data_IF_817648340797
#
_entry.id   IF_817648340797
#
_cell.length_a   1.000
_cell.length_b   1.000
_cell.length_c   1.000
_cell.angle_alpha   90.00
_cell.angle_beta   90.00
_cell.angle_gamma   90.00
#
_symmetry.space_group_name_H-M   'P 1'
#
loop_
_entity.id
_entity.type
_entity.pdbx_description
1 polymer ?
#
# COMPACT_ATOMS: atom_id res chain seq x y z
N UNK A 1 28.28 -23.29 19.48
CA UNK A 1 27.47 -21.63 19.42
C UNK A 1 27.51 -21.66 17.59
N UNK A 2 28.19 -22.34 16.61
CA UNK A 2 27.39 -22.07 15.47
C UNK A 2 26.30 -22.47 14.64
N UNK A 3 25.89 -24.10 15.23
CA UNK A 3 24.33 -23.76 14.92
C UNK A 3 23.42 -22.93 15.25
N UNK A 4 23.10 -22.47 15.77
CA UNK A 4 22.23 -20.98 16.54
C UNK A 4 22.24 -20.21 15.07
N UNK A 5 23.84 -19.54 14.97
CA UNK A 5 24.19 -18.70 13.79
C UNK A 5 23.56 -18.65 12.53
N UNK A 6 23.48 -20.19 12.48
CA UNK A 6 23.02 -20.72 10.83
C UNK A 6 21.65 -20.71 10.49
N UNK A 7 21.13 -21.40 11.55
CA UNK A 7 20.04 -21.07 11.68
C UNK A 7 18.70 -19.78 11.50
N UNK A 8 19.56 -19.10 12.29
CA UNK A 8 19.25 -17.71 12.46
C UNK A 8 19.56 -16.53 10.70
N UNK A 9 20.52 -16.84 10.23
CA UNK A 9 20.62 -16.27 9.18
C UNK A 9 19.63 -16.67 8.09
N UNK A 10 19.20 -17.93 8.01
CA UNK A 10 18.47 -19.08 6.92
C UNK A 10 17.33 -18.88 7.14
N UNK A 11 16.53 -18.35 8.51
CA UNK A 11 15.20 -18.07 8.67
C UNK A 11 15.49 -15.96 7.98
N UNK A 12 16.37 -15.69 8.24
CA UNK A 12 16.20 -13.91 8.15
C UNK A 12 15.81 -13.44 6.61
N UNK A 13 17.07 -14.78 5.89
CA UNK A 13 17.12 -14.38 4.40
C UNK A 13 15.94 -15.00 3.90
N UNK A 14 14.80 -15.95 4.32
CA UNK A 14 13.21 -16.64 3.87
C UNK A 14 12.64 -15.23 4.33
N UNK A 15 12.57 -14.88 4.96
CA UNK A 15 11.38 -13.36 5.66
C UNK A 15 11.72 -12.13 4.15
N UNK A 16 13.16 -11.85 4.56
CA UNK A 16 13.64 -10.45 3.26
C UNK A 16 13.11 -11.63 2.32
N UNK A 17 13.32 -12.83 1.34
CA UNK A 17 12.69 -12.69 0.31
C UNK A 17 11.60 -13.26 -0.18
N UNK A 18 10.30 -13.06 1.05
CA UNK A 18 8.83 -13.07 1.17
C UNK A 18 8.75 -11.63 0.95
N UNK A 19 9.36 -10.49 1.54
CA UNK A 19 8.82 -9.57 1.79
C UNK A 19 9.32 -8.95 -0.05
N UNK A 20 10.59 -9.46 -0.91
CA UNK A 20 10.65 -9.00 -1.60
C UNK A 20 10.13 -9.36 -2.61
N UNK A 21 9.41 -10.71 -2.47
CA UNK A 21 8.13 -11.59 -3.37
C UNK A 21 7.25 -10.59 -3.58
N UNK A 22 6.64 -10.62 -2.42
CA UNK A 22 5.32 -9.94 -2.08
C UNK A 22 5.61 -8.47 -2.92
N UNK A 23 6.17 -7.44 -2.60
CA UNK A 23 6.61 -6.53 -3.35
C UNK A 23 7.06 -6.15 -5.15
N UNK A 24 7.48 -7.39 -5.21
CA UNK A 24 7.59 -7.67 -6.91
C UNK A 24 6.23 -7.99 -7.32
N UNK A 25 5.44 -8.92 -6.88
CA UNK A 25 3.99 -9.88 -6.92
C UNK A 25 2.80 -8.46 -7.32
N UNK A 26 2.71 -7.80 -6.28
CA UNK A 26 1.96 -6.29 -5.91
C UNK A 26 2.74 -5.34 -6.99
N UNK A 27 3.72 -4.86 -7.72
CA UNK A 27 3.85 -4.19 -8.73
C UNK A 27 3.67 -4.79 -9.72
N UNK A 28 3.81 -5.92 -10.10
CA UNK A 28 3.53 -6.71 -11.49
C UNK A 28 1.90 -6.65 -11.67
N UNK A 29 1.10 -6.52 -10.80
CA UNK A 29 -0.95 -7.07 -10.59
C UNK A 29 -0.78 -5.77 -10.46
N UNK A 30 -0.61 -4.80 -10.02
CA UNK A 30 -0.80 -3.40 -10.27
C UNK A 30 -0.41 -2.66 -12.00
N UNK A 31 0.77 -3.28 -12.13
CA UNK A 31 1.09 -3.20 -13.67
C UNK A 31 0.48 -3.58 -14.54
N UNK A 32 -0.22 -4.93 -14.49
CA UNK A 32 -1.06 -5.57 -15.64
C UNK A 32 -2.64 -4.91 -15.16
N UNK A 33 -2.98 -4.30 -14.06
CA UNK A 33 -4.31 -3.48 -13.89
C UNK A 33 -3.94 -2.47 -14.63
N UNK A 34 -3.11 -1.52 -14.34
CA UNK A 34 -3.16 -0.22 -15.12
C UNK A 34 -3.00 -0.65 -16.64
N UNK A 35 -2.16 -1.26 -17.12
CA UNK A 35 -1.99 -1.54 -18.28
C UNK A 35 -3.47 -2.37 -18.92
N UNK A 36 -4.33 -2.76 -18.57
CA UNK A 36 -5.39 -3.47 -19.05
C UNK A 36 -6.69 -1.99 -18.86
N UNK A 37 -6.69 -1.15 -18.06
CA UNK A 37 -7.47 -0.31 -17.99
C UNK A 37 -6.86 1.05 -19.03
N UNK A 38 -5.75 1.11 -19.09
CA UNK A 38 -5.26 2.20 -20.14
C UNK A 38 -5.45 1.61 -21.27
N UNK A 39 -5.22 0.57 -22.10
CA UNK A 39 -5.99 -0.21 -23.54
C UNK A 39 -7.01 -0.67 -24.07
N UNK A 40 -7.71 -1.22 -22.82
CA UNK A 40 -9.53 -1.75 -22.49
C UNK A 40 -10.22 -1.26 -23.47
N UNK A 41 -10.12 0.45 -23.25
CA UNK A 41 -11.18 1.04 -23.57
C UNK A 41 -12.41 1.42 -22.59
N UNK A 42 -12.53 0.63 -21.65
CA UNK A 42 -13.68 1.01 -20.76
C UNK A 42 -13.46 2.71 -19.98
N UNK A 43 -12.51 2.99 -19.70
CA UNK A 43 -12.05 4.28 -19.39
C UNK A 43 -12.19 5.64 -20.15
N UNK A 44 -12.49 5.42 -21.56
CA UNK A 44 -12.59 6.38 -22.52
C UNK A 44 -13.65 7.37 -22.65
N UNK A 45 -15.03 7.22 -22.09
CA UNK A 45 -15.91 8.26 -21.76
C UNK A 45 -15.77 8.76 -20.60
N UNK A 46 -14.88 8.65 -19.91
CA UNK A 46 -14.89 9.26 -18.32
C UNK A 46 -13.99 10.65 -18.39
N UNK A 47 -14.62 11.72 -18.67
CA UNK A 47 -13.78 13.01 -18.62
C UNK A 47 -13.97 13.55 -17.00
N UNK A 48 -12.61 13.07 -16.53
CA UNK A 48 -12.48 13.35 -14.96
C UNK A 48 -12.20 15.05 -14.68
N UNK A 49 -13.49 16.09 -14.30
CA UNK A 49 -13.35 17.30 -14.12
C UNK A 49 -12.87 17.39 -12.78
N UNK A 50 -11.12 17.32 -12.88
CA UNK A 50 -10.57 17.46 -11.67
C UNK A 50 -10.95 18.88 -11.14
N UNK A 51 -11.71 19.33 -10.19
CA UNK A 51 -11.34 20.47 -9.56
C UNK A 51 -10.09 20.55 -8.96
N UNK A 52 -9.19 21.13 -8.99
CA UNK A 52 -8.06 21.20 -8.00
C UNK A 52 -8.27 21.80 -6.48
N UNK A 53 -7.48 20.43 -5.72
CA UNK A 53 -7.85 20.32 -4.18
C UNK A 53 -7.38 21.91 -3.63
N UNK A 54 -8.73 22.10 -2.89
CA UNK A 54 -8.08 23.50 -2.26
C UNK A 54 -7.22 23.34 -0.98
N UNK A 55 -5.92 23.28 -0.95
CA UNK A 55 -4.91 22.92 -0.06
C UNK A 55 -5.02 23.67 1.20
N UNK A 56 -4.64 23.06 2.01
CA UNK A 56 -4.45 23.70 3.39
C UNK A 56 -4.84 22.46 4.90
N UNK A 57 -5.00 23.05 5.40
CA UNK A 57 -5.42 22.30 6.99
C UNK A 57 -6.18 21.18 6.68
N UNK A 58 -7.63 21.75 6.33
CA UNK A 58 -8.94 20.76 6.19
C UNK A 58 -8.38 19.70 4.97
N UNK A 59 -7.83 20.43 3.49
CA UNK A 59 -7.02 18.82 3.40
C UNK A 59 -5.89 17.83 3.70
N UNK A 60 -5.17 18.84 4.60
CA UNK A 60 -4.54 17.71 5.29
C UNK A 60 -5.13 16.87 6.23
N UNK A 61 -6.16 17.04 7.00
CA UNK A 61 -7.31 16.36 7.89
C UNK A 61 -7.76 15.04 6.97
N UNK A 62 -8.10 15.78 5.81
CA UNK A 62 -8.87 15.09 5.06
C UNK A 62 -8.27 13.40 4.78
N UNK A 63 -7.19 14.21 3.96
CA UNK A 63 -6.25 13.03 3.16
C UNK A 63 -5.49 12.02 4.76
N UNK A 64 -5.14 12.46 5.85
CA UNK A 64 -4.92 11.91 6.83
C UNK A 64 -5.96 11.51 7.33
N UNK A 65 -7.22 11.13 7.51
CA UNK A 65 -8.52 10.93 7.65
C UNK A 65 -8.61 9.31 6.98
N UNK A 66 -8.32 9.91 5.53
CA UNK A 66 -8.34 8.68 4.85
C UNK A 66 -7.50 7.57 4.19
N UNK A 67 -6.43 7.72 4.80
CA UNK A 67 -5.03 7.01 5.04
C UNK A 67 -5.38 6.15 6.30
N UNK A 68 -5.41 7.02 7.36
CA UNK A 68 -5.64 6.09 8.53
C UNK A 68 -6.79 4.99 8.29
N UNK A 69 -8.05 5.80 8.16
CA UNK A 69 -9.20 4.54 8.11
C UNK A 69 -8.63 3.47 6.76
N UNK A 70 -8.09 3.57 5.83
CA UNK A 70 -7.57 2.54 5.13
C UNK A 70 -6.63 1.29 5.94
N UNK A 71 -5.66 2.04 6.60
CA UNK A 71 -4.30 1.65 7.65
C UNK A 71 -5.47 0.90 8.58
N UNK A 72 -6.47 1.51 9.42
CA UNK A 72 -7.31 0.58 10.14
C UNK A 72 -8.04 -0.45 9.44
N UNK A 73 -8.55 -1.02 7.90
CA UNK A 73 -9.03 -1.84 7.80
C UNK A 73 -7.84 -2.93 7.73
N UNK A 74 -6.78 -2.10 7.35
CA UNK A 74 -5.66 -3.70 7.57
C UNK A 74 -5.29 -3.96 8.92
N UNK A 75 -5.64 -3.85 9.95
CA UNK A 75 -5.53 -4.30 11.52
C UNK A 75 -6.89 -5.32 11.49
N UNK A 76 -7.86 -5.16 10.65
CA UNK A 76 -8.96 -6.48 10.36
C UNK A 76 -8.05 -7.58 9.34
N UNK A 77 -7.24 -8.16 9.59
CA UNK A 77 -6.13 -8.71 8.98
C UNK A 77 -7.21 -10.04 8.10
N UNK A 78 -7.89 -10.53 8.74
CA UNK A 78 -8.72 -11.65 8.34
C UNK A 78 -9.42 -11.45 7.08
N UNK A 79 -9.09 -10.01 6.25
CA UNK A 79 -9.63 -9.82 5.23
C UNK A 79 -8.93 -9.47 4.54
N UNK A 80 -7.64 -9.43 5.04
CA UNK A 80 -6.63 -8.91 3.73
C UNK A 80 -6.67 -9.14 2.54
N UNK A 81 -6.57 -10.49 1.84
CA UNK A 81 -6.74 -10.84 0.32
C UNK A 81 -7.79 -9.89 -0.06
N UNK A 82 -8.86 -9.41 0.22
CA UNK A 82 -9.98 -8.93 -0.25
C UNK A 82 -9.71 -7.30 -0.39
N UNK A 83 -8.95 -6.78 0.68
CA UNK A 83 -9.11 -5.25 1.07
C UNK A 83 -7.62 -5.56 -0.32
N UNK A 84 -6.44 -5.92 -0.36
CA UNK A 84 -5.45 -5.85 -1.35
C UNK A 84 -6.44 -5.62 -2.83
N UNK A 85 -7.14 -6.75 -3.43
CA UNK A 85 -7.59 -6.48 -4.20
C UNK A 85 -8.70 -5.28 -4.36
N UNK A 86 -8.75 -5.14 -3.76
CA UNK A 86 -10.27 -3.67 -3.56
C UNK A 86 -8.72 -2.38 -3.90
N UNK A 87 -7.74 -2.11 -3.10
CA UNK A 87 -7.05 -1.13 -3.15
C UNK A 87 -5.96 -1.08 -4.48
N UNK A 88 -5.73 -2.07 -4.99
CA UNK A 88 -4.88 -2.45 -5.95
C UNK A 88 -5.81 -1.59 -7.50
N UNK A 89 -7.49 -2.16 -6.98
CA UNK A 89 -8.34 -1.66 -8.33
C UNK A 89 -8.81 -0.33 -7.92
N UNK A 90 -8.81 0.34 -6.79
CA UNK A 90 -8.76 2.06 -6.84
C UNK A 90 -7.65 2.69 -6.53
N UNK A 91 -6.25 2.19 -6.61
CA UNK A 91 -5.07 2.90 -7.39
C UNK A 91 -4.96 2.89 -8.35
N UNK A 92 -4.84 1.62 -9.16
CA UNK A 92 -5.15 1.67 -10.83
C UNK A 92 -5.91 1.99 -11.73
N UNK A 93 -7.19 2.29 -11.18
CA UNK A 93 -8.39 2.85 -12.45
C UNK A 93 -8.12 4.10 -12.46
N UNK A 94 -8.18 4.67 -11.09
CA UNK A 94 -7.46 6.43 -11.40
C UNK A 94 -6.11 7.26 -12.23
N UNK A 95 -5.01 5.94 -11.76
CA UNK A 95 -3.59 6.60 -12.07
C UNK A 95 -4.18 6.20 -13.78
N UNK A 96 -4.91 5.10 -14.29
CA UNK A 96 -5.15 4.69 -15.58
C UNK A 96 -6.03 5.96 -16.31
N UNK A 97 -6.95 6.17 -15.63
CA UNK A 97 -7.64 7.73 -16.65
C UNK A 97 -6.63 8.65 -16.28
N UNK A 98 -6.07 8.85 -15.18
CA UNK A 98 -5.27 10.22 -15.48
C UNK A 98 -4.03 9.84 -16.20
N UNK A 99 -3.74 9.06 -16.74
CA UNK A 99 -2.77 8.63 -17.96
C UNK A 99 -3.59 8.96 -19.01
N UNK A 100 -4.73 8.00 -18.96
CA UNK A 100 -5.90 8.59 -20.53
C UNK A 100 -5.71 10.07 -20.78
N UNK A 101 -6.12 10.68 -19.72
CA UNK A 101 -6.44 12.36 -19.78
C UNK A 101 -5.59 13.19 -20.42
N UNK A 102 -4.19 13.21 -19.51
CA UNK A 102 -2.96 14.11 -19.27
C UNK A 102 -1.78 13.26 -19.63
N UNK A 103 -2.10 11.75 -20.39
CA UNK A 103 -0.63 11.08 -20.37
C UNK A 103 0.14 10.66 -19.11
N UNK A 104 0.84 9.34 -19.28
CA UNK A 104 1.75 9.00 -18.39
C UNK A 104 2.43 9.94 -17.33
N UNK A 105 3.52 10.53 -18.33
CA UNK A 105 4.29 11.94 -17.94
C UNK A 105 3.84 12.47 -16.75
N UNK A 106 2.80 13.07 -17.15
CA UNK A 106 1.86 13.88 -16.43
C UNK A 106 1.66 13.32 -14.82
N UNK A 107 0.73 12.46 -15.38
CA UNK A 107 0.16 11.47 -14.63
C UNK A 107 1.30 11.44 -13.07
N UNK A 108 2.51 11.01 -13.49
CA UNK A 108 3.83 10.82 -12.94
C UNK A 108 4.13 11.73 -12.02
N UNK A 109 4.22 12.71 -12.50
CA UNK A 109 4.44 14.16 -11.89
C UNK A 109 3.53 14.56 -11.54
N UNK A 110 2.48 14.72 -11.47
CA UNK A 110 1.61 14.67 -10.59
C UNK A 110 1.14 13.47 -9.01
N UNK A 111 1.21 12.08 -9.23
CA UNK A 111 1.76 11.51 -8.60
C UNK A 111 2.93 10.96 -7.16
N UNK A 112 4.15 11.83 -8.15
CA UNK A 112 5.28 11.90 -7.29
C UNK A 112 5.17 12.49 -5.92
N UNK A 113 4.68 13.42 -5.94
CA UNK A 113 4.90 14.59 -5.00
C UNK A 113 3.88 13.69 -2.97
N UNK A 114 2.94 13.10 -3.39
CA UNK A 114 2.44 11.92 -2.48
C UNK A 114 2.77 10.39 -2.59
N UNK A 115 2.54 10.25 -3.73
CA UNK A 115 2.77 8.99 -4.21
C UNK A 115 4.17 8.02 -3.51
N UNK A 116 4.98 9.06 -3.74
CA UNK A 116 6.19 8.08 -2.63
C UNK A 116 6.42 8.15 -1.55
N UNK A 117 5.67 8.46 -1.11
CA UNK A 117 5.60 8.41 0.68
C UNK A 117 4.04 7.24 0.58
N UNK A 118 3.08 7.54 0.02
CA UNK A 118 2.06 6.67 0.33
C UNK A 118 2.23 5.28 -0.46
N UNK A 119 2.47 5.02 -1.53
CA UNK A 119 3.04 3.82 -2.40
C UNK A 119 3.68 2.47 -1.28
N UNK A 120 4.70 3.24 -1.05
CA UNK A 120 5.40 2.09 -0.23
C UNK A 120 4.23 1.87 1.12
N UNK A 121 3.98 2.77 1.65
CA UNK A 121 3.28 2.64 2.94
C UNK A 121 1.98 1.98 2.62
N UNK A 122 1.24 2.03 1.61
CA UNK A 122 0.17 0.92 1.53
C UNK A 122 0.39 -0.63 1.37
N UNK A 123 2.09 -0.64 0.39
CA UNK A 123 2.39 -2.25 0.51
C UNK A 123 2.70 -2.61 2.08
N UNK A 124 3.31 -1.78 2.65
CA UNK A 124 4.36 -2.03 3.98
C UNK A 124 2.73 -2.33 4.82
N UNK A 125 1.51 -1.68 4.81
CA UNK A 125 0.49 -2.29 5.88
C UNK A 125 -0.23 -3.56 5.29
N UNK A 126 -0.42 -3.39 4.00
CA UNK A 126 -0.94 -4.90 2.99
C UNK A 126 -0.10 -6.02 3.43
N UNK A 127 1.48 -5.73 3.56
CA UNK A 127 2.32 -6.54 3.98
C UNK A 127 2.66 -7.16 4.96
N UNK A 128 2.27 -6.14 6.28
CA UNK A 128 1.78 -6.48 7.43
C UNK A 128 0.54 -7.47 7.98
N UNK A 129 -0.44 -7.23 7.08
CA UNK A 129 -1.74 -7.65 7.57
C UNK A 129 -2.02 -8.80 7.00
N UNK A 130 -1.10 -9.31 5.49
CA UNK A 130 -1.13 -10.38 4.87
C UNK A 130 -0.56 -11.65 5.84
N UNK A 131 0.73 -10.83 6.63
CA UNK A 131 1.78 -11.58 7.33
C UNK A 131 0.76 -12.55 8.38
N UNK A 132 -0.25 -11.30 8.96
CA UNK A 132 -1.45 -11.79 9.88
C UNK A 132 -2.36 -12.60 9.76
N UNK A 133 -2.64 -12.69 8.67
CA UNK A 133 -3.70 -13.61 7.89
C UNK A 133 -2.93 -14.72 7.70
N UNK A 134 -1.98 -14.68 7.55
CA UNK A 134 -0.94 -16.15 7.11
C UNK A 134 -0.63 -16.98 8.26
N UNK A 135 -0.37 -16.30 9.24
CA UNK A 135 -0.06 -16.70 11.07
C UNK A 135 -1.82 -17.10 11.74
N UNK A 136 -2.55 -16.53 11.03
CA UNK A 136 -3.89 -16.84 11.58
C UNK A 136 -4.56 -18.19 11.07
N UNK A 137 -4.58 -18.23 9.69
CA UNK A 137 -4.77 -19.74 9.05
C UNK A 137 -4.03 -20.89 8.95
N UNK A 138 -2.48 -20.52 8.85
CA UNK A 138 -1.77 -21.79 8.49
C UNK A 138 -1.05 -21.65 9.36
N UNK A 139 -0.54 -21.01 10.49
CA UNK A 139 0.38 -21.30 11.66
C UNK A 139 -0.54 -21.66 13.10
N UNK A 140 -2.04 -20.75 13.32
CA UNK A 140 -2.84 -20.69 14.05
C UNK A 140 -2.86 -19.46 14.98
N UNK A 141 -3.89 -19.16 15.77
CA UNK A 141 -3.87 -18.21 16.31
C UNK A 141 -3.10 -17.61 17.71
N UNK A 142 -2.38 -18.60 18.37
CA UNK A 142 -1.34 -17.93 19.22
C UNK A 142 -0.62 -18.28 19.07
N UNK A 143 0.27 -17.57 17.40
CA UNK A 143 1.37 -16.95 16.96
C UNK A 143 0.99 -15.72 16.79
N UNK A 144 -0.13 -14.81 16.99
CA UNK A 144 -0.44 -13.68 16.13
C UNK A 144 -0.36 -12.59 17.03
N UNK A 145 -0.20 -12.58 18.70
CA UNK A 145 0.13 -11.69 20.00
C UNK A 145 1.85 -11.61 19.49
N UNK A 146 3.22 -13.04 19.67
CA UNK A 146 3.93 -13.06 19.10
C UNK A 146 4.42 -12.16 17.73
N UNK A 147 4.09 -12.56 16.93
CA UNK A 147 4.23 -11.75 15.48
C UNK A 147 4.08 -10.46 15.74
N UNK A 148 2.61 -10.01 16.10
CA UNK A 148 2.37 -8.68 16.22
C UNK A 148 3.56 -7.89 17.11
N UNK A 149 3.83 -8.23 18.49
CA UNK A 149 4.83 -7.49 18.84
C UNK A 149 5.83 -7.56 18.29
N UNK A 150 6.59 -8.35 17.33
CA UNK A 150 8.03 -8.41 16.99
C UNK A 150 7.87 -7.42 15.52
N UNK A 151 6.27 -6.77 15.17
CA UNK A 151 6.19 -5.79 13.47
C UNK A 151 5.87 -4.71 14.34
N UNK A 152 5.61 -4.67 15.68
CA UNK A 152 5.11 -3.26 16.18
C UNK A 152 5.33 -1.83 15.80
N UNK A 153 7.07 -2.45 15.84
CA UNK A 153 7.69 -1.16 14.93
C UNK A 153 7.37 -0.99 13.54
N UNK A 154 7.40 -1.39 13.41
CA UNK A 154 6.85 -1.13 11.77
C UNK A 154 5.35 -0.70 11.50
N UNK A 155 4.53 -1.29 12.46
CA UNK A 155 3.19 -0.72 12.53
C UNK A 155 3.42 0.92 12.68
N UNK A 156 4.18 1.05 14.02
CA UNK A 156 4.17 2.65 14.47
C UNK A 156 4.30 3.45 13.35
N UNK A 157 5.86 3.03 12.95
CA UNK A 157 6.43 3.63 11.50
C UNK A 157 5.76 4.01 10.18
N UNK A 158 4.88 2.54 10.00
CA UNK A 158 3.44 2.94 8.92
C UNK A 158 2.56 4.53 9.12
N UNK A 159 1.98 4.18 10.38
CA UNK A 159 1.36 5.23 10.95
C UNK A 159 1.71 6.57 10.98
N UNK A 160 3.08 6.84 11.21
CA UNK A 160 3.88 8.12 11.36
C UNK A 160 4.22 8.27 9.53
N UNK A 161 4.20 7.45 9.00
CA UNK A 161 4.38 7.64 7.65
C UNK A 161 2.91 8.61 7.08
N UNK A 162 1.70 7.89 7.60
CA UNK A 162 0.80 8.49 7.53
C UNK A 162 0.28 10.00 7.53
N UNK A 163 0.90 9.97 8.65
CA UNK A 163 0.74 11.22 8.94
C UNK A 163 1.58 12.69 8.27
N UNK A 164 3.01 11.81 7.79
CA UNK A 164 3.89 13.32 6.80
C UNK A 164 3.10 13.27 5.94
N UNK A 165 3.30 12.12 5.08
CA UNK A 165 1.88 12.16 3.64
C UNK A 165 1.13 12.90 3.55
N UNK A 166 0.18 12.86 4.37
CA UNK A 166 -0.83 13.39 4.69
C UNK A 166 -0.18 15.53 4.90
N UNK A 167 0.38 15.59 5.40
CA UNK A 167 1.23 16.89 5.82
C UNK A 167 1.82 17.47 4.43
N UNK A 168 2.81 16.81 3.94
CA UNK A 168 3.00 16.64 2.52
C UNK A 168 2.27 17.28 1.12
N UNK A 169 1.24 16.23 1.03
CA UNK A 169 0.43 16.54 0.34
C UNK A 169 -0.88 17.50 0.59
N UNK A 170 -0.53 17.70 1.61
CA UNK A 170 -2.21 18.71 1.69
C UNK A 170 -1.73 20.13 1.61
N UNK A 171 -0.12 20.37 2.30
CA UNK A 171 0.69 21.53 1.93
C UNK A 171 1.09 22.23 1.16
N UNK A 172 1.98 20.99 0.43
CA UNK A 172 2.68 21.58 -0.55
C UNK A 172 2.24 21.22 -1.75
#
# INVERSE_FOLDING_TARGET
MGGILIDTLDVNINIKKRVILFFVVSIFIFLILFLFYQYSGILQTEELVSTPPVKGLEYVEAIFVNNLLNYLQYLFFPVAPVLIIKDDILLSVPIAQSAINFGVIQTLKNLFPHGFLEIPNILCFQFLSITMFYQLFFKGWKTLVPTFMKLRKVYLASLLVILIAAIVEGVF
#
